data_IF_605730075930
#
_entry.id   IF_605730075930
#
_cell.length_a   1.000
_cell.length_b   1.000
_cell.length_c   1.000
_cell.angle_alpha   90.00
_cell.angle_beta   90.00
_cell.angle_gamma   90.00
#
_symmetry.space_group_name_H-M   'P 1'
#
loop_
_entity.id
_entity.type
_entity.pdbx_description
1 polymer ?
#
# COMPACT_ATOMS: atom_id res chain seq x y z
N UNK A 1 8.58 -13.64 17.00
CA UNK A 1 8.35 -13.12 16.49
C UNK A 1 7.28 -12.67 16.22
N UNK A 2 6.83 -12.44 15.85
CA UNK A 2 6.57 -11.69 15.39
C UNK A 2 6.38 -11.43 14.31
N UNK A 3 6.56 -11.33 13.94
CA UNK A 3 6.44 -11.30 12.96
C UNK A 3 5.99 -10.51 12.68
N UNK A 4 6.50 -9.33 11.82
CA UNK A 4 5.49 -8.62 11.27
C UNK A 4 4.30 -9.00 10.73
N UNK A 5 3.88 -8.04 10.54
CA UNK A 5 2.80 -8.72 10.20
C UNK A 5 2.66 -7.92 8.71
N UNK A 6 2.54 -8.95 7.61
CA UNK A 6 2.57 -8.16 6.27
C UNK A 6 0.93 -8.31 5.87
N UNK A 7 0.92 -7.21 5.22
CA UNK A 7 -0.93 -7.02 4.63
C UNK A 7 -0.71 -7.55 3.66
N UNK A 8 -2.08 -8.14 3.63
CA UNK A 8 -2.38 -8.93 2.39
C UNK A 8 -1.52 -8.77 0.62
N UNK A 9 -1.03 -8.47 -0.04
CA UNK A 9 -1.03 -8.08 -1.04
C UNK A 9 0.30 -6.73 -1.23
N UNK A 10 1.24 -6.55 0.48
CA UNK A 10 2.09 -6.10 -0.02
C UNK A 10 3.30 -6.72 -0.25
N UNK A 11 4.47 -6.11 -0.78
CA UNK A 11 5.16 -6.38 -1.17
C UNK A 11 6.56 -5.66 -1.07
N UNK A 12 7.86 -5.83 -1.41
CA UNK A 12 9.12 -4.65 -1.27
C UNK A 12 8.43 -3.89 -2.48
N UNK A 13 9.48 -2.42 -2.19
CA UNK A 13 9.67 -1.45 -2.69
C UNK A 13 9.91 -1.88 -4.28
N UNK A 14 10.98 -2.49 -4.40
CA UNK A 14 11.51 -3.38 -5.99
C UNK A 14 10.94 -3.52 -6.54
N UNK A 15 9.68 -4.55 -5.95
CA UNK A 15 8.81 -5.61 -6.85
C UNK A 15 7.50 -4.54 -6.88
N UNK A 16 6.95 -3.67 -6.43
CA UNK A 16 5.90 -3.02 -6.19
C UNK A 16 5.98 -2.21 -7.55
N UNK A 17 4.36 -2.04 -7.47
CA UNK A 17 4.05 -1.59 -9.14
C UNK A 17 3.25 -0.32 -8.42
N UNK A 18 2.62 -0.69 -7.29
CA UNK A 18 2.13 0.44 -6.16
C UNK A 18 2.41 1.04 -4.84
N UNK A 19 2.19 2.24 -4.78
CA UNK A 19 2.14 2.75 -3.45
C UNK A 19 1.22 3.37 -2.77
N UNK A 20 0.84 3.18 -1.54
CA UNK A 20 0.24 4.38 -0.89
C UNK A 20 0.13 4.68 0.26
N UNK A 21 0.01 5.35 -0.16
CA UNK A 21 0.88 6.67 1.16
C UNK A 21 -0.51 7.05 2.67
N UNK A 22 -0.08 6.60 3.96
CA UNK A 22 -1.23 7.08 4.21
C UNK A 22 -1.16 8.69 4.85
N UNK A 23 -1.76 9.54 5.04
CA UNK A 23 -1.99 11.10 4.97
C UNK A 23 -1.90 11.33 6.89
N UNK A 24 -2.28 10.17 7.40
CA UNK A 24 -2.53 10.42 8.48
C UNK A 24 -0.82 10.33 9.53
N UNK A 25 -0.15 9.57 9.16
CA UNK A 25 1.08 9.39 9.63
C UNK A 25 2.35 9.11 8.64
N UNK A 26 1.87 9.29 7.35
CA UNK A 26 3.24 9.36 6.33
C UNK A 26 3.66 8.09 5.81
N UNK A 27 3.45 6.93 6.72
CA UNK A 27 3.96 6.19 6.32
C UNK A 27 3.06 5.13 5.08
N UNK A 28 4.41 5.10 4.08
CA UNK A 28 4.33 4.39 2.75
C UNK A 28 4.05 2.88 2.70
N UNK A 29 2.91 2.11 1.95
CA UNK A 29 3.03 0.62 1.94
C UNK A 29 3.31 0.12 0.35
N UNK A 30 3.92 -0.53 -0.17
CA UNK A 30 4.00 -0.86 -1.76
C UNK A 30 3.49 -2.21 -1.61
N UNK A 31 2.19 -2.22 -2.93
CA UNK A 31 1.76 -3.13 -3.46
C UNK A 31 1.94 -3.90 -5.11
N UNK A 32 2.02 -5.15 -4.80
CA UNK A 32 2.31 -5.36 -6.50
C UNK A 32 1.53 -5.24 -7.25
N UNK A 33 -0.08 -5.61 -6.76
CA UNK A 33 -1.13 -4.86 -7.98
C UNK A 33 -2.49 -3.87 -7.03
N UNK A 34 -2.95 -3.37 -8.58
CA UNK A 34 -3.38 -2.29 -8.10
C UNK A 34 -4.76 -2.91 -7.01
N UNK A 35 -5.46 -3.88 -7.24
CA UNK A 35 -6.36 -4.32 -6.16
C UNK A 35 -6.20 -4.51 -4.50
N UNK A 36 -4.90 -5.18 -4.76
CA UNK A 36 -4.74 -4.79 -3.29
C UNK A 36 -4.20 -3.70 -2.75
N UNK A 37 -3.80 -2.54 -3.24
CA UNK A 37 -3.38 -1.05 -2.89
C UNK A 37 -5.37 -0.47 -2.85
N UNK A 38 -6.21 -0.68 -3.42
CA UNK A 38 -7.38 -0.37 -3.48
C UNK A 38 -8.10 -0.81 -2.17
N UNK A 39 -7.63 -2.21 -1.55
CA UNK A 39 -8.71 -2.91 -1.01
C UNK A 39 -8.05 -1.98 0.67
N UNK A 40 -6.83 -2.12 0.25
CA UNK A 40 -6.10 -1.01 1.42
C UNK A 40 -6.52 0.32 1.75
N UNK A 41 -6.72 1.19 0.92
CA UNK A 41 -6.80 2.31 1.04
C UNK A 41 -8.30 2.73 1.47
N UNK A 42 -9.54 1.82 0.92
CA UNK A 42 -10.73 1.67 1.00
C UNK A 42 -10.81 1.08 2.80
N UNK A 43 -10.51 -0.06 3.22
CA UNK A 43 -10.56 0.02 4.67
C UNK A 43 -9.72 0.87 5.74
N UNK A 44 -9.09 1.40 4.75
CA UNK A 44 -7.91 2.74 6.02
C UNK A 44 -9.12 4.16 5.94
N UNK A 45 -9.83 4.35 4.76
CA UNK A 45 -10.92 5.19 4.82
C UNK A 45 -11.61 4.84 5.52
N UNK A 46 -12.39 3.54 5.76
CA UNK A 46 -13.35 3.36 6.48
C UNK A 46 -13.11 3.29 8.25
N UNK A 47 -11.73 3.29 7.87
CA UNK A 47 -11.32 4.24 9.57
C UNK A 47 -11.11 5.14 10.10
N UNK A 48 -11.29 6.01 8.66
CA UNK A 48 -11.28 7.50 9.10
C UNK A 48 -10.03 7.96 8.64
N UNK A 49 -9.01 7.29 8.01
CA UNK A 49 -7.88 7.38 7.37
C UNK A 49 -7.25 7.55 6.12
N UNK A 50 -7.06 8.90 5.92
CA UNK A 50 -6.58 9.07 4.49
C UNK A 50 -6.06 8.40 3.63
N UNK A 51 -5.88 8.02 2.48
CA UNK A 51 -4.14 7.71 1.95
C UNK A 51 -4.60 8.25 0.57
N UNK A 52 -3.24 8.25 0.10
CA UNK A 52 -3.26 8.37 -1.72
C UNK A 52 -2.15 7.41 -2.50
N UNK A 53 -3.06 7.21 -3.02
CA UNK A 53 -2.34 5.83 -4.34
C UNK A 53 -1.23 6.46 -5.57
N UNK A 54 -0.16 5.62 -5.61
CA UNK A 54 0.54 5.96 -6.60
C UNK A 54 0.58 5.23 -7.55
N UNK A 55 0.68 5.36 -9.27
CA UNK A 55 1.47 4.08 -9.42
C UNK A 55 2.84 3.88 -9.69
N UNK A 56 3.70 3.27 -10.20
CA UNK A 56 4.96 3.10 -10.02
C UNK A 56 5.13 2.66 -11.91
N UNK A 57 6.02 3.73 -12.74
CA UNK A 57 6.17 3.08 -14.02
C UNK A 57 7.44 2.14 -14.11
N UNK A 58 7.48 1.09 -14.37
CA UNK A 58 7.74 0.23 -14.26
C UNK A 58 8.30 -0.37 -15.65
N UNK A 59 9.70 -0.45 -15.60
CA UNK A 59 10.54 -0.68 -16.95
C UNK A 59 10.80 -1.66 -16.69
N UNK A 60 11.11 -2.86 -17.24
CA UNK A 60 11.49 -4.17 -16.93
C UNK A 60 11.43 -4.85 -17.81
#
# INVERSE_FOLDING_TARGET
MHMLEIEEGMTTKSKARYQVKRLDNGIILYFADRESAQIYSIQAHDSGICCSIREFQRED
#
